data_IF_912789252627
#
_entry.id   IF_912789252627
#
_cell.length_a   1.000
_cell.length_b   1.000
_cell.length_c   1.000
_cell.angle_alpha   90.00
_cell.angle_beta   90.00
_cell.angle_gamma   90.00
#
_symmetry.space_group_name_H-M   'P 1'
#
loop_
_entity.id
_entity.type
_entity.pdbx_description
1 polymer ?
#
# COMPACT_ATOMS: atom_id res chain seq x y z
N UNK A 1 23.98 1.22 -26.54
CA UNK A 1 22.54 2.03 -26.34
C UNK A 1 22.71 3.21 -27.47
N UNK A 2 21.35 2.72 -28.32
CA UNK A 2 21.40 3.82 -29.19
C UNK A 2 20.67 5.40 -28.42
N UNK A 3 20.80 6.78 -29.44
CA UNK A 3 21.16 8.08 -28.81
C UNK A 3 19.12 7.85 -28.39
N UNK A 4 18.34 7.15 -29.39
CA UNK A 4 17.13 6.93 -29.06
C UNK A 4 16.48 6.80 -27.75
N UNK A 5 17.19 5.74 -27.01
CA UNK A 5 17.27 5.27 -25.43
C UNK A 5 17.61 6.42 -24.20
N UNK A 6 18.72 7.13 -24.85
CA UNK A 6 18.92 7.90 -24.04
C UNK A 6 17.67 9.29 -23.92
N UNK A 7 17.69 9.75 -24.94
CA UNK A 7 16.26 10.65 -24.79
C UNK A 7 15.26 10.30 -24.12
N UNK A 8 14.58 9.22 -24.74
CA UNK A 8 13.60 8.78 -23.73
C UNK A 8 13.94 8.65 -22.15
N UNK A 9 14.78 8.25 -21.55
CA UNK A 9 14.99 8.05 -20.46
C UNK A 9 15.42 9.42 -19.30
N UNK A 10 15.77 10.50 -20.37
CA UNK A 10 15.47 11.79 -20.17
C UNK A 10 14.11 12.32 -19.81
N UNK A 11 13.54 12.02 -20.77
CA UNK A 11 12.29 12.63 -20.82
C UNK A 11 11.67 11.77 -19.57
N UNK A 12 11.73 10.89 -18.97
CA UNK A 12 10.99 9.96 -18.00
C UNK A 12 11.57 10.93 -16.47
N UNK A 13 12.76 10.83 -16.31
CA UNK A 13 13.43 12.05 -15.07
C UNK A 13 13.24 12.88 -15.34
N UNK A 14 12.54 14.00 -16.29
CA UNK A 14 11.94 15.16 -16.34
C UNK A 14 10.60 15.38 -16.24
N UNK A 15 9.72 14.38 -16.38
CA UNK A 15 8.50 14.24 -15.74
C UNK A 15 8.43 14.11 -14.47
N UNK A 16 9.41 13.16 -13.80
CA UNK A 16 9.23 12.61 -12.59
C UNK A 16 9.80 14.00 -11.72
N UNK A 17 10.80 14.77 -12.05
CA UNK A 17 11.56 15.84 -11.47
C UNK A 17 10.17 16.99 -11.37
N UNK A 18 9.55 17.40 -12.07
CA UNK A 18 8.18 18.17 -12.09
C UNK A 18 6.78 17.86 -12.11
N UNK A 19 7.14 16.28 -11.49
CA UNK A 19 6.03 15.56 -10.69
C UNK A 19 5.66 16.04 -9.30
N UNK A 20 7.10 16.02 -9.01
CA UNK A 20 7.42 16.83 -7.44
C UNK A 20 7.38 18.46 -7.40
N UNK A 21 7.90 18.56 -8.36
CA UNK A 21 7.76 20.47 -7.85
C UNK A 21 6.52 20.99 -7.33
N UNK A 22 6.95 21.52 -6.55
CA UNK A 22 5.62 22.52 -5.19
C UNK A 22 4.62 20.98 -4.80
N UNK A 23 5.15 19.95 -4.61
CA UNK A 23 3.89 18.76 -4.11
C UNK A 23 4.57 18.39 -2.30
N UNK A 24 3.35 18.89 -1.89
CA UNK A 24 3.65 18.88 -0.20
C UNK A 24 2.85 17.61 0.27
N UNK A 25 3.98 16.61 0.37
CA UNK A 25 3.40 15.47 1.07
C UNK A 25 2.55 15.55 2.51
N UNK A 26 2.62 16.57 3.29
CA UNK A 26 2.41 16.34 4.43
C UNK A 26 0.64 16.75 4.47
N UNK A 27 0.29 17.13 2.98
CA UNK A 27 -1.24 17.00 2.99
C UNK A 27 -2.24 16.39 2.07
N UNK A 28 -3.74 15.75 2.63
CA UNK A 28 -3.66 14.58 1.97
C UNK A 28 -4.57 15.57 0.48
N UNK A 29 -5.00 14.86 -0.54
CA UNK A 29 -5.12 15.31 -1.89
C UNK A 29 -6.75 15.56 -1.83
N UNK A 30 -6.79 16.93 -1.99
CA UNK A 30 -8.06 17.64 -1.85
C UNK A 30 -8.60 18.39 -0.36
N UNK A 31 -7.31 18.50 0.02
CA UNK A 31 -7.62 19.20 1.73
C UNK A 31 -8.67 20.22 1.17
N UNK A 32 -9.68 20.59 1.74
CA UNK A 32 -10.37 22.00 1.28
C UNK A 32 -11.24 21.73 0.66
N UNK A 33 -11.37 20.32 0.05
CA UNK A 33 -11.67 20.44 -1.21
C UNK A 33 -13.14 19.25 -1.27
N UNK A 34 -12.38 18.01 -0.67
CA UNK A 34 -13.35 16.70 -0.61
C UNK A 34 -12.80 15.90 -0.23
N UNK A 35 -13.22 14.38 0.48
CA UNK A 35 -13.15 13.12 0.73
C UNK A 35 -12.18 12.55 0.05
N UNK A 36 -10.96 12.02 0.43
CA UNK A 36 -10.08 11.20 -0.52
C UNK A 36 -10.48 9.86 -0.13
N UNK A 37 -11.12 9.49 -1.45
CA UNK A 37 -11.76 8.00 -1.04
C UNK A 37 -10.45 7.11 -1.96
N UNK A 38 -10.08 5.91 -1.12
CA UNK A 38 -9.17 4.81 -0.49
C UNK A 38 -9.93 3.83 -0.65
N UNK A 39 -9.74 3.21 -2.13
CA UNK A 39 -9.86 2.06 -2.82
C UNK A 39 -8.90 0.63 -1.99
N UNK A 40 -9.65 -0.57 -0.82
CA UNK A 40 -8.67 -1.41 -0.49
C UNK A 40 -8.60 -3.02 -1.24
N UNK A 41 -8.19 -3.37 -1.25
CA UNK A 41 -7.86 -5.01 -2.30
C UNK A 41 -7.07 -5.17 -1.24
N UNK A 42 -7.50 -6.55 -0.68
CA UNK A 42 -6.33 -7.20 0.13
C UNK A 42 -6.38 -9.09 -1.08
N UNK A 43 -5.13 -9.39 -1.39
CA UNK A 43 -4.73 -10.71 -1.40
C UNK A 43 -4.15 -11.57 -0.27
N UNK A 44 -4.59 -12.61 -0.07
CA UNK A 44 -4.26 -13.64 1.22
C UNK A 44 -3.31 -14.59 0.42
N UNK A 45 -2.01 -14.27 0.24
CA UNK A 45 -0.90 -15.32 -0.07
C UNK A 45 -0.86 -16.74 0.79
N UNK A 46 -0.59 -16.40 2.55
CA UNK A 46 -1.13 -17.76 3.37
C UNK A 46 -2.11 -17.32 4.94
N UNK A 47 -2.34 -18.05 5.29
CA UNK A 47 -3.05 -17.88 6.77
C UNK A 47 -1.90 -18.98 7.71
N UNK A 48 -1.02 -18.14 8.27
CA UNK A 48 -0.38 -18.78 9.02
C UNK A 48 -1.10 -19.21 10.30
N UNK A 49 0.23 -19.60 11.05
CA UNK A 49 -0.22 -20.39 12.25
C UNK A 49 -1.51 -19.64 13.70
N UNK A 50 -2.47 -20.70 13.92
CA UNK A 50 -3.09 -19.89 14.80
C UNK A 50 -2.59 -20.29 16.31
N UNK A 51 -2.56 -19.21 17.41
CA UNK A 51 -2.04 -19.53 18.78
C UNK A 51 -3.25 -19.17 19.96
N UNK A 52 -3.44 -20.22 19.98
CA UNK A 52 -5.24 -20.11 21.10
C UNK A 52 -4.39 -19.71 22.63
N UNK A 53 -3.29 -20.17 22.70
CA UNK A 53 -2.27 -19.49 24.45
C UNK A 53 -2.45 -18.04 23.86
N UNK A 54 -2.13 -17.48 22.90
CA UNK A 54 -2.22 -15.99 23.06
C UNK A 54 -3.57 -15.11 21.98
N UNK A 55 -4.20 -16.15 21.69
CA UNK A 55 -5.28 -15.80 21.30
C UNK A 55 -5.44 -14.63 19.59
N UNK A 56 -4.31 -15.24 19.28
CA UNK A 56 -3.94 -14.76 18.11
C UNK A 56 -3.54 -15.37 16.56
N UNK A 57 -3.65 -14.93 15.70
CA UNK A 57 -3.43 -15.95 14.07
C UNK A 57 -2.28 -14.80 13.25
N UNK A 58 -1.49 -15.51 12.40
CA UNK A 58 -0.82 -14.84 11.65
C UNK A 58 -0.96 -15.00 10.29
N UNK A 59 -1.25 -13.85 9.68
CA UNK A 59 -1.57 -13.52 8.12
C UNK A 59 -0.78 -12.89 7.12
N UNK A 60 -0.23 -13.37 6.13
CA UNK A 60 0.52 -13.06 4.93
C UNK A 60 -0.51 -12.53 3.66
N UNK A 61 -0.56 -11.20 3.53
CA UNK A 61 -0.74 -10.52 2.49
C UNK A 61 -0.34 -9.36 1.41
N UNK A 62 -0.77 -9.43 0.30
CA UNK A 62 -0.65 -7.85 -0.42
C UNK A 62 -2.05 -7.16 0.00
N UNK A 63 -1.13 -5.93 0.81
CA UNK A 63 -2.23 -5.31 0.70
C UNK A 63 -2.24 -3.73 -0.29
N UNK A 64 -3.42 -3.95 -0.88
CA UNK A 64 -3.70 -3.39 -2.09
C UNK A 64 -4.52 -1.77 -1.85
N UNK A 65 -4.09 -0.62 -2.21
CA UNK A 65 -4.47 0.76 -1.97
C UNK A 65 -4.58 1.30 -3.43
N UNK A 66 -6.00 2.06 -3.58
CA UNK A 66 -5.73 2.94 -4.97
C UNK A 66 -6.82 4.19 -4.39
N UNK A 67 -5.89 5.43 -4.82
CA UNK A 67 -6.83 6.50 -4.58
C UNK A 67 -5.93 7.70 -5.69
N UNK A 68 -7.14 8.68 -6.06
CA UNK A 68 -6.67 10.11 -6.99
C UNK A 68 -6.27 11.11 -6.52
N UNK A 69 -4.87 11.17 -6.90
CA UNK A 69 -4.22 12.81 -6.37
C UNK A 69 -4.11 13.15 -8.13
N UNK A 70 -4.73 14.45 -7.75
CA UNK A 70 -4.78 15.61 -9.12
C UNK A 70 -2.97 15.90 -9.64
N UNK A 71 -2.30 15.72 -8.38
CA UNK A 71 -1.68 16.95 -8.44
C UNK A 71 -0.49 16.28 -9.39
N UNK A 72 -0.48 14.45 -9.23
CA UNK A 72 0.49 13.81 -9.40
C UNK A 72 -0.11 13.14 -10.98
N UNK A 73 -0.83 13.99 -11.62
CA UNK A 73 -1.33 14.26 -13.51
C UNK A 73 -0.22 14.11 -13.64
N UNK A 74 0.15 13.75 -15.44
CA UNK A 74 1.48 14.39 -16.18
C UNK A 74 0.68 13.84 -17.43
N UNK A 75 1.27 14.31 -18.37
CA UNK A 75 1.63 13.97 -19.82
C UNK A 75 2.98 13.55 -20.50
N UNK A 76 3.12 12.19 -20.96
CA UNK A 76 3.90 11.60 -21.67
C UNK A 76 3.75 10.00 -22.60
N UNK A 77 4.63 9.62 -22.70
CA UNK A 77 4.66 8.77 -24.25
C UNK A 77 3.98 7.24 -23.17
N UNK A 78 3.90 7.32 -22.17
CA UNK A 78 3.61 6.27 -21.03
C UNK A 78 2.32 6.49 -20.73
N UNK A 79 1.30 5.61 -20.28
CA UNK A 79 -0.02 5.71 -19.27
C UNK A 79 0.32 5.44 -18.06
N UNK A 80 1.53 4.85 -18.02
CA UNK A 80 1.67 4.34 -16.28
C UNK A 80 2.88 4.28 -15.73
N UNK A 81 3.33 5.12 -14.74
CA UNK A 81 4.85 5.24 -14.06
C UNK A 81 4.60 4.15 -13.29
N UNK A 82 5.57 3.11 -13.55
CA UNK A 82 5.90 2.10 -12.47
C UNK A 82 7.36 2.42 -10.87
N UNK A 83 7.23 2.85 -10.01
CA UNK A 83 8.13 3.93 -9.53
C UNK A 83 8.88 2.71 -8.14
N UNK A 84 9.87 2.97 -8.07
CA UNK A 84 10.30 2.11 -6.73
C UNK A 84 9.89 2.81 -5.22
N UNK A 85 10.67 2.37 -4.41
CA UNK A 85 9.93 2.80 -2.63
C UNK A 85 10.34 4.43 -2.93
N UNK A 86 11.28 4.40 -3.28
CA UNK A 86 12.05 6.29 -2.74
C UNK A 86 11.18 7.33 -3.06
N UNK A 87 10.25 6.34 -4.48
CA UNK A 87 9.64 7.77 -4.64
C UNK A 87 7.98 7.72 -3.69
N UNK A 88 8.12 6.60 -2.94
CA UNK A 88 6.73 6.11 -2.81
C UNK A 88 6.51 7.07 -1.14
N UNK A 89 8.04 7.24 -0.40
CA UNK A 89 8.21 8.08 0.45
C UNK A 89 8.00 9.86 0.12
N UNK A 90 8.11 10.06 -0.88
CA UNK A 90 8.04 11.52 -1.14
C UNK A 90 6.72 12.18 -1.86
N UNK A 91 5.62 11.17 -1.65
CA UNK A 91 3.84 11.14 -1.42
C UNK A 91 3.04 11.14 -0.89
N UNK A 92 2.00 11.73 -0.10
CA UNK A 92 0.95 11.29 0.32
C UNK A 92 0.64 10.05 0.09
N UNK A 93 0.98 9.52 1.17
CA UNK A 93 0.11 7.35 0.95
C UNK A 93 -0.93 7.33 2.35
N UNK A 94 -2.28 7.11 2.38
CA UNK A 94 -2.68 6.83 3.79
C UNK A 94 -2.45 6.34 4.71
N UNK A 95 -2.48 6.26 5.77
CA UNK A 95 -1.86 6.00 7.10
C UNK A 95 -2.72 5.19 7.51
N UNK A 96 -3.11 3.97 6.79
CA UNK A 96 -3.89 2.93 7.28
C UNK A 96 -2.83 2.03 8.30
N UNK A 97 -3.50 1.45 9.11
CA UNK A 97 -2.89 0.72 10.04
C UNK A 97 -4.06 -0.42 10.94
N UNK A 98 -3.86 -1.46 11.64
CA UNK A 98 -5.04 -2.37 11.82
C UNK A 98 -5.08 -2.32 12.75
N UNK A 99 -6.13 -2.31 13.11
CA UNK A 99 -6.61 -1.94 14.97
C UNK A 99 -6.67 -3.24 15.61
N UNK A 100 -6.77 -4.55 15.28
CA UNK A 100 -6.68 -5.53 16.10
C UNK A 100 -4.92 -6.03 15.40
N UNK A 101 -4.15 -5.16 15.21
CA UNK A 101 -2.78 -5.45 14.76
C UNK A 101 -1.94 -5.85 16.25
N UNK A 102 -1.17 -7.20 16.99
CA UNK A 102 -0.33 -6.76 17.85
C UNK A 102 1.04 -6.88 17.30
N UNK A 103 1.21 -7.07 16.41
CA UNK A 103 2.46 -6.42 15.03
C UNK A 103 2.66 -7.51 14.15
N UNK A 104 2.67 -5.98 13.08
CA UNK A 104 2.88 -6.52 11.86
C UNK A 104 4.35 -5.80 11.31
N UNK A 105 4.58 -6.65 9.86
CA UNK A 105 5.71 -6.88 9.50
C UNK A 105 5.73 -6.40 8.10
N UNK A 106 6.52 -5.17 7.72
CA UNK A 106 6.45 -4.94 6.18
C UNK A 106 7.71 -5.25 6.20
N UNK A 107 7.55 -6.43 4.89
CA UNK A 107 8.58 -7.18 4.47
C UNK A 107 9.37 -6.15 3.21
N UNK A 108 10.72 -6.39 3.88
CA UNK A 108 12.09 -5.57 3.33
C UNK A 108 13.32 -5.72 2.52
N UNK A 109 13.31 -7.63 2.53
CA UNK A 109 14.50 -7.97 1.83
C UNK A 109 13.57 -8.69 0.77
N UNK A 110 14.34 -8.67 -0.89
CA UNK A 110 15.94 -7.50 -1.10
C UNK A 110 15.48 -6.46 -0.87
N UNK A 111 14.50 -6.12 -1.19
CA UNK A 111 14.09 -4.48 -1.21
C UNK A 111 12.80 -3.99 -0.46
N UNK A 112 12.35 -3.19 -0.35
CA UNK A 112 11.01 -3.30 0.40
C UNK A 112 9.76 -3.48 -0.41
N UNK A 113 9.14 -4.37 -0.69
CA UNK A 113 8.39 -4.47 -1.20
C UNK A 113 7.26 -3.99 -0.93
N UNK A 114 7.24 -2.72 -1.73
CA UNK A 114 6.47 -2.00 -2.33
C UNK A 114 6.73 -1.45 -3.24
N UNK A 115 5.32 -1.40 -4.00
CA UNK A 115 5.38 -0.88 -5.25
C UNK A 115 4.25 0.07 -5.61
N UNK A 116 4.47 1.15 -6.18
CA UNK A 116 3.97 2.71 -6.15
C UNK A 116 3.60 2.56 -7.92
N UNK A 117 2.51 2.63 -8.51
CA UNK A 117 1.90 2.88 -10.11
C UNK A 117 1.29 4.33 -10.13
N UNK A 118 1.64 4.98 -11.05
CA UNK A 118 1.01 6.04 -11.03
C UNK A 118 0.43 6.63 -12.37
N UNK A 119 -1.03 6.37 -12.75
CA UNK A 119 -1.54 6.42 -14.40
C UNK A 119 -1.95 7.84 -14.16
N UNK A 120 -1.29 8.53 -15.77
CA UNK A 120 -1.21 9.93 -16.98
C UNK A 120 -2.90 10.62 -16.02
N UNK A 121 -3.89 9.65 -15.26
CA UNK A 121 -5.20 10.78 -15.15
C UNK A 121 -4.71 11.36 -13.15
N UNK A 122 -3.56 10.49 -12.88
CA UNK A 122 -3.41 11.04 -11.46
C UNK A 122 -3.91 9.82 -10.36
N UNK A 123 -4.15 8.42 -10.93
CA UNK A 123 -4.35 7.26 -10.04
C UNK A 123 -3.51 6.71 -9.40
N UNK A 124 -3.55 6.28 -8.63
CA UNK A 124 -2.46 5.86 -7.68
C UNK A 124 -2.94 4.34 -7.49
N UNK A 125 -1.60 3.31 -7.48
CA UNK A 125 -2.08 2.13 -6.89
C UNK A 125 -0.74 1.99 -6.17
N UNK A 126 -0.82 1.70 -4.83
CA UNK A 126 0.00 1.43 -4.09
C UNK A 126 -0.27 -0.17 -3.00
N UNK A 127 0.95 -1.23 -4.20
CA UNK A 127 0.87 -2.34 -3.35
C UNK A 127 1.86 -2.59 -1.90
N UNK A 128 1.68 -3.13 -0.80
CA UNK A 128 3.25 -3.38 -0.12
C UNK A 128 2.43 -5.10 0.55
N UNK A 129 3.29 -6.03 0.51
CA UNK A 129 3.39 -7.13 1.47
C UNK A 129 3.70 -7.27 3.08
N UNK A 130 2.59 -7.63 3.12
CA UNK A 130 2.82 -7.63 5.04
C UNK A 130 2.72 -9.08 5.81
N UNK A 131 3.11 -9.03 6.42
CA UNK A 131 2.89 -10.12 8.00
C UNK A 131 2.12 -9.68 8.62
N UNK A 132 0.80 -9.80 8.99
CA UNK A 132 0.16 -9.47 10.21
C UNK A 132 -0.11 -10.41 11.03
N UNK A 133 0.19 -10.20 12.44
CA UNK A 133 -0.21 -10.50 13.60
C UNK A 133 -1.26 -10.44 14.36
N UNK A 134 -2.51 -10.39 14.31
CA UNK A 134 -3.66 -10.14 14.78
C UNK A 134 -4.50 -10.97 15.72
N UNK A 135 -4.56 -9.89 16.54
CA UNK A 135 -5.46 -10.57 17.60
C UNK A 135 -7.25 -11.02 17.01
N UNK A 136 -7.48 -12.31 17.84
CA UNK A 136 -8.48 -13.67 17.77
C UNK A 136 -9.05 -13.74 18.79
N UNK A 137 -9.84 -13.20 19.45
CA UNK A 137 -10.68 -13.61 20.62
C UNK A 137 -11.12 -14.91 20.69
N UNK A 138 -11.19 -15.82 20.94
CA UNK A 138 -11.72 -17.74 20.74
C UNK A 138 -12.57 -17.57 22.48
N UNK A 139 -13.42 -17.92 22.28
CA UNK A 139 -14.30 -19.03 23.08
C UNK A 139 -14.37 -19.89 23.16
N UNK A 140 -13.29 -20.85 24.18
CA UNK A 140 -12.98 -21.79 24.85
C UNK A 140 -14.31 -22.77 25.20
N UNK A 141 -15.19 -22.45 25.21
CA UNK A 141 -16.07 -23.18 25.73
C UNK A 141 -16.40 -24.61 25.63
N UNK A 142 -16.45 -24.99 24.48
CA UNK A 142 -16.48 -26.46 23.55
C UNK A 142 -15.29 -27.20 23.42
N UNK A 143 -14.06 -26.42 23.86
CA UNK A 143 -12.76 -27.24 23.40
C UNK A 143 -12.69 -28.57 23.65
N UNK A 144 -12.47 -29.41 22.42
CA UNK A 144 -11.80 -28.84 21.08
C UNK A 144 -12.64 -28.81 19.92
N UNK A 145 -14.18 -28.75 20.16
CA UNK A 145 -14.82 -29.37 18.93
C UNK A 145 -15.69 -27.34 19.06
N UNK A 146 -14.72 -26.63 19.01
CA UNK A 146 -15.38 -25.16 18.91
C UNK A 146 -15.13 -24.68 17.76
N UNK A 147 -15.69 -23.27 17.09
CA UNK A 147 -15.62 -22.67 15.98
C UNK A 147 -15.54 -21.85 16.10
N UNK A 148 -14.50 -20.88 15.25
CA UNK A 148 -14.18 -19.08 15.81
C UNK A 148 -14.12 -18.74 14.46
N UNK A 149 -14.58 -17.09 14.43
CA UNK A 149 -14.83 -16.48 13.34
C UNK A 149 -13.27 -15.26 13.77
N UNK A 150 -12.16 -15.19 13.38
CA UNK A 150 -11.29 -14.13 13.57
C UNK A 150 -10.96 -12.76 12.83
N UNK A 151 -11.01 -11.94 13.15
CA UNK A 151 -11.61 -10.63 13.00
C UNK A 151 -10.37 -9.97 11.89
N UNK A 152 -10.25 -9.39 11.16
CA UNK A 152 -9.06 -8.14 10.33
C UNK A 152 -10.01 -7.09 10.60
N UNK A 153 -9.28 -6.35 10.82
CA UNK A 153 -9.75 -4.68 10.98
C UNK A 153 -8.77 -3.93 10.79
N UNK A 154 -8.83 -2.95 9.92
CA UNK A 154 -7.92 -1.74 9.36
C UNK A 154 -8.94 -0.49 9.05
N UNK A 155 -8.02 0.68 9.45
CA UNK A 155 -8.98 1.70 8.91
C UNK A 155 -7.50 3.20 8.99
N UNK A 156 -8.08 4.11 8.77
CA UNK A 156 -7.03 5.12 8.68
C UNK A 156 -7.44 5.70 10.40
#
# INVERSE_FOLDING_TARGET
MTDEQKDNTTVFTKILDSLLDGYDNRLRPGLGERVTEVKTDIFVTSIGPVSDHDMEYTIDVFFRQSWKDERLKFKGPMAVLRLNNLMASKIWTPDTFFHNGKKSVAHNMTMPNKLLRITEEGTLLYTMRLTVRAECPMHLEDFPMDAHACPLKFGS
#
